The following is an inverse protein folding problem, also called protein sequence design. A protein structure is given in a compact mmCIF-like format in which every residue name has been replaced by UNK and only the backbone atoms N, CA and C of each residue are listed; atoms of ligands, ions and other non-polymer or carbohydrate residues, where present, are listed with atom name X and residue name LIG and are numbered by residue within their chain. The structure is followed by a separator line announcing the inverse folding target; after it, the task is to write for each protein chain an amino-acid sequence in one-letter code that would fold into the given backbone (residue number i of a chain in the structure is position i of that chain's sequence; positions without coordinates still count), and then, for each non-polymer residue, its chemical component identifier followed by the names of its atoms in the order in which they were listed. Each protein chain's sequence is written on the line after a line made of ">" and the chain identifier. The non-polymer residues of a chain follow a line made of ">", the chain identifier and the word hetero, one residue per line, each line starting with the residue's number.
data_IF_073097350339
#
_entry.id   IF_073097350339
#
_cell.length_a   1.000
_cell.length_b   1.000
_cell.length_c   1.000
_cell.angle_alpha   90.00
_cell.angle_beta   90.00
_cell.angle_gamma   90.00
#
_symmetry.space_group_name_H-M   'P 1'
#
loop_
_entity.id
_entity.type
_entity.pdbx_description
1 polymer ?
#
# COMPACT_ATOMS: atom_id res chain seq x y z
N UNK A 1 -6.95 5.84 -15.12
CA UNK A 1 -6.96 5.54 -13.76
C UNK A 1 -5.88 4.62 -13.81
N UNK A 2 -5.24 4.47 -12.95
CA UNK A 2 -3.95 3.38 -12.90
C UNK A 2 -4.28 2.06 -12.26
N UNK A 3 -4.58 1.12 -12.81
CA UNK A 3 -4.42 -0.33 -12.29
C UNK A 3 -4.06 -0.67 -11.02
N UNK A 4 -4.64 -1.97 -10.37
CA UNK A 4 -4.41 -2.61 -9.28
C UNK A 4 -2.80 -2.51 -8.97
N UNK A 5 -1.98 -2.90 -10.05
CA UNK A 5 -0.72 -3.02 -10.21
C UNK A 5 -0.12 -2.25 -9.81
N UNK A 6 -0.30 -0.59 -10.97
CA UNK A 6 -0.08 0.14 -9.85
C UNK A 6 -0.42 0.89 -8.43
N UNK A 7 -1.01 0.71 -8.52
CA UNK A 7 -1.59 1.41 -7.15
C UNK A 7 -0.66 0.37 -6.06
N UNK A 8 -0.50 -1.07 -6.11
CA UNK A 8 -0.15 -1.93 -5.45
C UNK A 8 1.47 -1.31 -5.41
N UNK A 9 1.79 -1.02 -6.72
CA UNK A 9 3.46 -0.70 -6.26
C UNK A 9 3.60 0.62 -5.73
N UNK A 10 3.06 1.77 -6.22
CA UNK A 10 2.79 2.87 -5.01
C UNK A 10 2.78 2.87 -3.79
N UNK A 11 1.61 1.78 -3.43
CA UNK A 11 1.76 1.34 -1.78
C UNK A 11 2.75 0.26 -1.33
N UNK A 12 3.93 0.04 -2.13
CA UNK A 12 5.23 -0.85 -1.95
C UNK A 12 5.79 0.04 -1.87
N UNK A 13 6.31 0.99 -2.95
CA UNK A 13 7.50 1.84 -3.40
C UNK A 13 7.22 3.11 -1.97
N UNK A 14 6.57 3.57 -1.94
CA UNK A 14 6.31 4.97 -1.27
C UNK A 14 6.34 4.57 0.63
N UNK A 15 5.59 3.67 1.25
CA UNK A 15 5.93 3.04 2.15
C UNK A 15 6.98 2.87 2.84
N UNK A 16 8.20 2.40 1.80
CA UNK A 16 9.48 1.69 2.27
C UNK A 16 10.34 2.87 2.20
N UNK A 17 10.00 3.74 0.95
CA UNK A 17 11.57 5.45 0.90
C UNK A 17 10.75 6.12 1.99
N UNK A 18 9.51 6.10 2.29
CA UNK A 18 8.98 6.84 4.15
C UNK A 18 9.71 6.12 4.90
N UNK A 19 9.56 4.72 4.74
CA UNK A 19 10.21 4.09 6.13
C UNK A 19 11.79 4.56 6.62
N UNK A 20 12.35 4.72 5.72
CA UNK A 20 14.08 4.78 5.36
C UNK A 20 14.16 6.19 6.29
N UNK A 21 13.52 7.12 5.80
CA UNK A 21 13.54 8.63 6.65
C UNK A 21 13.67 8.37 8.29
N UNK A 22 13.32 7.56 8.50
CA UNK A 22 12.52 7.02 10.25
C UNK A 22 13.77 6.22 11.24
N UNK A 23 14.44 5.14 9.29
CA UNK A 23 16.12 4.36 9.84
C UNK A 23 16.59 5.08 10.29
N UNK A 24 17.06 6.01 9.58
CA UNK A 24 18.19 7.14 9.44
C UNK A 24 18.20 8.62 10.34
N UNK A 25 17.11 8.67 10.78
CA UNK A 25 16.76 9.78 11.70
C UNK A 25 16.30 11.19 11.34
N UNK A 26 15.85 10.74 9.67
CA UNK A 26 15.96 12.27 8.74
C UNK A 26 14.49 12.57 8.94
N UNK A 27 14.25 13.90 8.15
CA UNK A 27 12.95 14.50 8.29
C UNK A 27 12.72 14.23 7.12
N UNK A 28 11.44 13.53 6.44
CA UNK A 28 10.74 13.42 5.22
C UNK A 28 10.54 14.80 4.24
N UNK A 29 10.17 15.74 4.90
CA UNK A 29 9.79 17.15 4.38
C UNK A 29 10.39 18.02 3.12
N UNK A 30 12.01 17.43 3.36
CA UNK A 30 12.48 18.51 2.38
C UNK A 30 12.49 17.00 1.05
N UNK A 31 11.99 16.10 1.12
CA UNK A 31 11.81 15.22 -0.45
C UNK A 31 10.29 15.57 -0.34
N UNK A 32 9.07 15.80 0.32
CA UNK A 32 7.73 15.68 -0.21
C UNK A 32 7.53 16.82 -0.42
N UNK A 33 7.90 18.31 0.10
CA UNK A 33 7.53 19.98 0.22
C UNK A 33 8.29 20.60 -0.91
N UNK A 34 9.45 20.08 -1.28
CA UNK A 34 10.68 20.48 -1.69
C UNK A 34 10.90 19.88 -3.47
N UNK A 35 10.54 20.33 -4.56
CA UNK A 35 10.27 19.60 -5.60
C UNK A 35 11.24 20.55 -6.54
N UNK A 36 12.18 19.90 -7.03
CA UNK A 36 13.14 20.36 -8.38
C UNK A 36 12.37 20.68 -8.87
N UNK A 37 13.03 22.11 -10.22
CA UNK A 37 12.13 22.56 -10.84
C UNK A 37 11.66 21.76 -12.69
N UNK A 38 12.88 20.96 -12.41
CA UNK A 38 12.84 19.86 -13.84
C UNK A 38 11.82 18.29 -13.25
N UNK A 39 11.68 18.25 -12.35
CA UNK A 39 11.01 16.92 -11.79
C UNK A 39 9.94 16.87 -12.39
N UNK A 40 8.68 18.08 -12.99
CA UNK A 40 7.86 17.71 -13.56
C UNK A 40 8.06 17.32 -15.18
N UNK A 41 8.65 17.07 -15.55
CA UNK A 41 9.41 16.37 -16.59
C UNK A 41 10.09 15.14 -16.95
N UNK A 42 10.00 14.11 -15.56
CA UNK A 42 10.53 13.31 -15.22
C UNK A 42 9.42 12.07 -15.60
N UNK A 43 9.68 10.71 -15.47
CA UNK A 43 9.13 9.57 -15.90
C UNK A 43 7.61 9.63 -14.76
N UNK A 44 8.44 9.76 -13.35
CA UNK A 44 7.83 9.39 -12.39
C UNK A 44 7.76 11.10 -11.21
N UNK A 45 7.07 12.07 -11.60
CA UNK A 45 7.25 13.25 -10.77
C UNK A 45 6.98 12.87 -9.13
N UNK A 46 5.91 11.89 -9.18
CA UNK A 46 5.41 11.60 -7.75
C UNK A 46 6.33 11.11 -6.84
N UNK A 47 7.41 10.31 -7.22
CA UNK A 47 8.43 9.80 -6.67
C UNK A 47 9.75 10.51 -6.38
N UNK A 48 9.97 11.71 -7.11
CA UNK A 48 11.18 12.65 -6.80
C UNK A 48 12.52 12.16 -7.01
N UNK A 49 12.22 11.46 -8.02
CA UNK A 49 13.80 10.30 -8.17
C UNK A 49 15.00 11.04 -7.60
N UNK A 50 15.29 12.28 -8.41
CA UNK A 50 16.20 13.28 -8.02
C UNK A 50 16.87 13.05 -6.57
N UNK A 51 16.09 13.41 -5.52
CA UNK A 51 15.93 13.41 -4.08
C UNK A 51 16.49 12.09 -3.65
N UNK A 52 15.74 11.05 -4.22
CA UNK A 52 16.33 9.68 -3.61
C UNK A 52 17.78 9.47 -3.90
N UNK A 53 18.13 10.09 -5.51
CA UNK A 53 19.55 10.03 -5.54
C UNK A 53 20.23 10.53 -4.92
N UNK A 54 19.96 11.73 -4.18
CA UNK A 54 21.07 12.31 -3.26
C UNK A 54 21.00 12.44 -1.94
N UNK A 55 19.74 11.31 -1.57
CA UNK A 55 19.64 10.94 -0.38
C UNK A 55 20.42 9.26 -0.17
N UNK A 56 21.03 8.52 -1.47
CA UNK A 56 21.49 7.60 -1.56
C UNK A 56 23.14 8.34 -1.62
N UNK A 57 23.60 9.27 -2.10
CA UNK A 57 24.51 9.89 -2.17
C UNK A 57 25.21 10.55 -0.58
N UNK A 58 24.23 10.62 -0.08
CA UNK A 58 24.23 11.40 1.41
C UNK A 58 24.53 9.79 2.33
N UNK A 59 23.61 9.08 1.92
CA UNK A 59 23.96 8.16 2.70
C UNK A 59 25.53 7.48 2.89
N UNK A 60 26.02 7.17 1.43
CA UNK A 60 26.24 6.85 1.02
C UNK A 60 28.30 7.63 1.56
N UNK A 61 28.01 8.97 1.77
CA UNK A 61 29.48 9.83 1.86
C UNK A 61 29.69 9.78 3.03
N UNK A 62 28.30 9.32 3.90
CA UNK A 62 28.48 9.15 5.71
C UNK A 62 29.02 8.35 6.27
N UNK A 63 28.42 7.05 5.22
CA UNK A 63 28.93 5.92 6.31
C UNK A 63 29.61 5.41 5.67
N UNK A 64 30.66 5.57 4.26
CA UNK A 64 31.00 5.29 3.69
C UNK A 64 30.63 3.45 2.84
N UNK A 65 29.01 3.39 3.19
CA UNK A 65 28.72 2.27 2.37
C UNK A 65 28.17 2.63 1.12
N UNK A 66 28.61 1.95 0.13
CA UNK A 66 27.99 2.74 -1.69
C UNK A 66 26.66 1.76 -1.49
N UNK A 67 25.59 3.26 -1.72
CA UNK A 67 24.25 2.84 -1.96
C UNK A 67 23.72 3.19 -3.13
N UNK A 68 22.98 2.65 -3.87
CA UNK A 68 21.87 3.26 -4.69
C UNK A 68 20.51 3.63 -4.30
N UNK A 69 19.00 4.51 -4.70
CA UNK A 69 17.72 4.40 -4.72
C UNK A 69 17.45 3.09 -4.34
N UNK A 70 17.71 2.03 -5.11
CA UNK A 70 17.24 0.73 -5.11
C UNK A 70 17.81 0.19 -3.51
N UNK A 71 18.48 0.50 -3.21
CA UNK A 71 19.17 0.00 -1.76
C UNK A 71 18.51 0.54 -0.34
N UNK A 72 18.08 1.75 -0.65
CA UNK A 72 17.36 2.24 0.15
C UNK A 72 15.75 2.21 0.24
N UNK A 73 15.35 1.22 -0.55
CA UNK A 73 14.54 1.19 -0.76
C UNK A 73 14.37 -0.53 0.14
N UNK A 74 15.45 -0.98 -0.24
CA UNK A 74 15.83 -3.25 0.00
C UNK A 74 15.70 -2.49 1.54
N UNK A 75 16.69 -1.79 2.67
CA UNK A 75 17.04 -1.43 3.55
C UNK A 75 15.38 -1.22 4.37
N UNK A 76 14.31 -0.64 3.65
CA UNK A 76 13.43 -0.50 4.34
C UNK A 76 12.23 -1.08 4.25
N UNK A 77 12.22 -2.32 2.94
CA UNK A 77 11.50 -3.81 3.17
C UNK A 77 11.79 -4.67 4.07
N UNK A 78 12.86 -4.85 4.66
CA UNK A 78 13.32 -5.45 5.48
C UNK A 78 12.85 -5.31 7.04
N UNK A 79 12.70 -4.06 7.43
CA UNK A 79 12.63 -3.39 8.42
C UNK A 79 10.76 -3.37 8.11
N UNK A 80 9.88 -2.89 7.08
CA UNK A 80 8.66 -3.07 7.09
C UNK A 80 7.99 -4.32 7.23
N UNK A 81 8.59 -5.46 6.40
CA UNK A 81 8.28 -6.82 6.98
C UNK A 81 8.96 -7.36 8.23
N UNK A 82 9.78 -7.13 9.10
CA UNK A 82 9.90 -7.48 10.69
C UNK A 82 8.81 -6.85 11.27
N UNK A 83 8.74 -5.74 10.89
CA UNK A 83 7.42 -5.13 11.80
C UNK A 83 5.99 -6.00 10.91
N UNK A 84 5.64 -5.91 10.12
CA UNK A 84 4.74 -7.03 10.09
C UNK A 84 4.55 -8.49 10.55
N UNK A 85 5.53 -9.05 10.80
CA UNK A 85 6.01 -10.08 11.69
C UNK A 85 5.54 -9.57 12.88
N UNK A 86 6.42 -8.75 13.26
CA UNK A 86 5.74 -8.67 15.10
C UNK A 86 4.71 -8.19 15.61
N UNK A 87 3.92 -7.72 14.42
CA UNK A 87 2.66 -7.86 14.65
C UNK A 87 1.35 -8.98 14.74
N UNK A 88 2.09 -9.74 13.49
CA UNK A 88 1.67 -11.26 13.54
C UNK A 88 1.77 -12.13 15.07
N UNK A 89 2.97 -11.63 15.49
CA UNK A 89 3.51 -12.36 16.98
C UNK A 89 2.78 -11.79 18.13
N UNK A 90 2.07 -10.40 17.85
CA UNK A 90 1.26 -9.89 18.86
C UNK A 90 -0.21 -10.36 18.84
N UNK A 91 -0.49 -11.11 17.72
CA UNK A 91 -1.76 -11.80 17.89
C UNK A 91 -2.53 -10.61 16.71
N UNK A 92 -2.11 -9.96 15.62
CA UNK A 92 -2.22 -8.61 14.51
C UNK A 92 -1.99 -9.25 12.99
N UNK A 93 -1.89 -8.49 12.13
CA UNK A 93 -1.03 -8.22 11.05
C UNK A 93 -1.50 -9.29 9.54
N UNK A 94 -2.68 -9.89 9.97
CA UNK A 94 -3.71 -10.68 9.01
C UNK A 94 -4.23 -9.85 8.27
N UNK A 95 -5.02 -11.06 7.06
CA UNK A 95 -5.85 -9.54 6.26
C UNK A 95 -7.24 -9.32 6.88
N UNK A 96 -7.76 -9.57 8.18
CA UNK A 96 -8.45 -9.11 8.74
C UNK A 96 -7.93 -8.26 9.17
N UNK A 97 -7.36 -7.60 9.68
CA UNK A 97 -6.92 -5.91 10.29
C UNK A 97 -6.38 -5.28 9.49
N UNK A 98 -6.30 -5.51 7.75
CA UNK A 98 -5.96 -4.13 6.83
C UNK A 98 -7.72 -4.06 6.28
N UNK A 99 -8.21 -3.88 7.17
CA UNK A 99 -9.98 -3.38 6.91
C UNK A 99 -9.72 -2.06 7.44
N UNK A 100 -10.72 -0.98 6.37
CA UNK A 100 -11.41 0.44 6.78
C UNK A 100 -12.35 0.28 7.43
N UNK A 101 -12.64 1.61 7.82
CA UNK A 101 -14.12 1.73 8.56
C UNK A 101 -14.63 2.28 7.56
N UNK A 102 -16.22 1.43 7.58
CA UNK A 102 -17.02 1.40 6.86
C UNK A 102 -17.67 2.78 6.11
N UNK A 103 -17.22 3.77 6.56
CA UNK A 103 -17.40 4.95 6.20
C UNK A 103 -16.52 5.31 5.05
N UNK A 104 -15.28 4.89 5.19
CA UNK A 104 -14.51 5.53 4.37
C UNK A 104 -14.43 5.06 2.94
N UNK A 105 -15.36 3.63 2.58
CA UNK A 105 -15.47 3.29 1.52
C UNK A 105 -16.36 3.93 0.32
N UNK A 106 -17.53 4.34 0.86
CA UNK A 106 -18.24 5.22 0.25
C UNK A 106 -19.37 5.78 0.87
N UNK A 107 -20.64 6.22 0.12
CA UNK A 107 -22.02 6.94 1.32
C UNK A 107 -21.94 6.11 1.81
N UNK A 108 -22.86 5.88 3.47
CA UNK A 108 -23.41 5.53 4.39
C UNK A 108 -25.14 5.35 4.01
N UNK A 109 -25.52 6.73 4.49
CA UNK A 109 -27.28 7.64 4.27
C UNK A 109 -27.54 7.16 2.79
N UNK A 110 -28.61 7.17 2.58
CA UNK A 110 -29.62 7.69 1.32
C UNK A 110 -29.00 9.16 0.61
N UNK A 111 -29.17 10.06 2.11
CA UNK A 111 -28.90 11.39 1.48
C UNK A 111 -27.69 11.58 1.35
N UNK A 112 -26.40 11.28 1.91
CA UNK A 112 -24.76 10.60 1.24
C UNK A 112 -25.12 10.79 -0.16
N UNK A 113 -25.60 9.15 -0.52
CA UNK A 113 -26.07 9.19 -1.69
C UNK A 113 -26.36 10.12 -2.97
N UNK A 114 -27.86 10.80 -2.23
CA UNK A 114 -28.52 11.57 -3.12
C UNK A 114 -27.81 12.95 -3.02
N UNK A 115 -27.27 13.53 -2.21
CA UNK A 115 -26.33 14.28 -2.49
C UNK A 115 -24.83 14.24 -3.90
N UNK A 116 -24.72 12.87 -4.49
CA UNK A 116 -23.98 12.76 -5.01
C UNK A 116 -24.35 12.09 -6.44
N UNK A 117 -25.38 12.15 -6.55
CA UNK A 117 -26.20 11.44 -7.34
C UNK A 117 -25.81 10.57 -8.55
N UNK A 118 -26.21 11.97 -9.16
CA UNK A 118 -25.93 11.81 -10.64
C UNK A 118 -23.94 10.76 -11.24
N UNK A 119 -23.31 11.17 -9.99
CA UNK A 119 -21.79 10.78 -10.33
C UNK A 119 -21.82 8.83 -9.61
N UNK A 120 -23.12 8.55 -9.08
CA UNK A 120 -22.88 7.62 -7.94
C UNK A 120 -24.09 6.29 -9.54
N UNK A 121 -25.28 7.20 -9.76
CA UNK A 121 -25.44 6.68 -10.90
C UNK A 121 -24.47 6.19 -11.97
N UNK A 122 -23.64 6.89 -12.13
CA UNK A 122 -22.91 6.58 -13.31
C UNK A 122 -22.01 5.57 -13.38
N UNK A 123 -21.76 5.71 -12.16
CA UNK A 123 -20.48 4.37 -11.79
C UNK A 123 -21.15 3.38 -11.58
N UNK A 124 -22.43 3.02 -10.87
CA UNK A 124 -23.51 1.61 -11.33
C UNK A 124 -23.37 1.52 -13.01
N UNK A 125 -23.45 2.47 -13.45
CA UNK A 125 -24.27 2.18 -15.15
C UNK A 125 -23.11 1.86 -15.51
N UNK A 126 -21.90 3.14 -16.07
CA UNK A 126 -21.03 2.77 -16.50
C UNK A 126 -19.91 1.66 -16.19
N UNK A 127 -19.54 1.58 -14.75
CA UNK A 127 -18.35 1.10 -14.48
C UNK A 127 -18.73 -0.03 -14.16
N UNK A 128 -19.74 -0.78 -13.48
CA UNK A 128 -20.15 -1.45 -13.03
C UNK A 128 -21.24 -2.25 -13.62
N UNK A 129 -22.23 -1.82 -14.88
CA UNK A 129 -22.78 -2.45 -15.36
C UNK A 129 -24.30 -2.64 -15.28
N UNK A 130 -24.54 -2.11 -13.75
CA UNK A 130 -25.90 -2.04 -13.13
C UNK A 130 -27.03 -1.58 -14.07
N UNK A 131 -28.35 -2.49 -13.92
CA UNK A 131 -29.40 -1.52 -14.65
C UNK A 131 -30.65 -1.27 -13.35
N UNK A 132 -30.03 0.22 -13.05
CA UNK A 132 -30.85 1.02 -12.05
C UNK A 132 -32.26 1.35 -11.96
N UNK A 133 -32.86 1.11 -13.62
CA UNK A 133 -33.99 2.36 -13.70
C UNK A 133 -35.35 1.59 -12.34
N UNK A 134 -35.24 0.71 -12.11
CA UNK A 134 -35.90 -0.13 -11.02
C UNK A 134 -36.07 -0.08 -9.84
N UNK A 135 -34.56 0.69 -9.43
CA UNK A 135 -33.97 0.85 -7.82
C UNK A 135 -34.10 2.21 -7.44
N UNK A 136 -34.57 1.42 -5.94
CA UNK A 136 -35.19 3.19 -5.26
C UNK A 136 -33.22 3.49 -4.49
N UNK A 137 -33.02 4.36 -3.73
CA UNK A 137 -31.81 4.65 -3.21
C UNK A 137 -31.22 3.68 -2.92
N UNK A 138 -32.04 3.19 -1.68
CA UNK A 138 -31.35 2.32 -0.72
C UNK A 138 -30.28 1.38 -1.94
N UNK A 139 -31.31 0.65 -2.38
CA UNK A 139 -31.01 -0.65 -3.44
C UNK A 139 -29.71 -0.40 -4.23
N UNK A 140 -29.78 0.80 -4.52
CA UNK A 140 -28.90 1.76 -5.35
C UNK A 140 -27.15 1.90 -4.74
N UNK A 141 -27.40 2.80 -3.29
CA UNK A 141 -26.48 2.48 -2.28
C UNK A 141 -26.04 1.24 -1.85
N UNK A 142 -26.86 0.09 -1.97
CA UNK A 142 -26.14 -0.94 -1.58
C UNK A 142 -25.34 -1.64 -2.33
N UNK A 143 -25.77 -1.26 -3.69
CA UNK A 143 -25.43 -2.30 -4.42
C UNK A 143 -24.02 -1.28 -4.94
N UNK A 144 -23.46 -0.27 -5.02
CA UNK A 144 -22.72 0.51 -5.07
C UNK A 144 -21.42 0.32 -3.64
N UNK A 145 -22.07 -0.12 -2.90
CA UNK A 145 -21.42 -0.27 -1.43
C UNK A 145 -20.43 -1.43 -1.38
N UNK A 146 -21.04 -2.62 -1.88
CA UNK A 146 -20.77 -3.83 -2.58
C UNK A 146 -19.78 -3.63 -3.58
N UNK A 147 -19.75 -2.76 -4.62
CA UNK A 147 -19.09 -3.10 -5.52
C UNK A 147 -17.44 -2.14 -5.07
N UNK A 148 -17.94 -0.95 -4.34
CA UNK A 148 -16.44 -0.69 -3.30
C UNK A 148 -15.88 -1.83 -2.73
N UNK A 149 -16.69 -2.46 -1.41
CA UNK A 149 -15.78 -3.09 -0.96
C UNK A 149 -15.12 -4.10 -1.80
N UNK A 150 -15.85 -5.01 -2.79
CA UNK A 150 -14.83 -5.95 -3.55
C UNK A 150 -13.84 -5.51 -4.16
N UNK A 151 -13.60 -3.94 -4.78
CA UNK A 151 -12.28 -3.12 -5.24
C UNK A 151 -11.72 -2.81 -4.12
N UNK A 152 -11.91 -2.79 -2.92
CA UNK A 152 -10.69 -2.98 -2.16
C UNK A 152 -10.03 -4.13 -1.57
N UNK A 153 -10.88 -5.31 -1.88
CA UNK A 153 -10.46 -6.64 -1.44
C UNK A 153 -9.46 -6.75 -2.66
N UNK A 154 -9.58 -6.82 -3.95
CA UNK A 154 -9.01 -6.81 -5.02
C UNK A 154 -7.43 -5.45 -5.01
N UNK A 155 -7.50 -4.72 -4.94
CA UNK A 155 -6.55 -3.86 -4.03
C UNK A 155 -5.35 -4.45 -3.11
N UNK A 156 -6.46 -5.28 -2.08
CA UNK A 156 -5.61 -5.82 -1.19
C UNK A 156 -4.53 -7.17 -1.68
N UNK A 157 -5.60 -7.92 -2.52
CA UNK A 157 -4.44 -8.93 -3.16
C UNK A 157 -3.60 -8.71 -3.99
N UNK A 158 -3.63 -7.64 -4.71
CA UNK A 158 -2.44 -6.70 -5.52
C UNK A 158 -1.39 -6.66 -4.53
N UNK A 159 -1.67 -5.76 -3.43
CA UNK A 159 -0.49 -5.39 -2.36
C UNK A 159 0.13 -6.55 -2.12
N UNK A 160 -0.77 -7.77 -1.82
CA UNK A 160 -0.38 -8.67 -0.70
C UNK A 160 0.82 -9.52 -2.09
N UNK A 161 0.10 -9.94 -3.08
CA UNK A 161 0.90 -10.33 -4.02
C UNK A 161 2.42 -9.39 -3.88
N UNK A 162 2.24 -8.20 -4.52
CA UNK A 162 3.65 -7.48 -4.86
C UNK A 162 4.83 -6.97 -3.67
N UNK A 163 4.28 -7.69 -2.14
CA UNK A 163 4.65 -7.52 -1.08
C UNK A 163 5.66 -9.34 -0.77
N UNK A 164 5.02 -9.99 -1.65
CA UNK A 164 5.91 -11.42 -1.64
C UNK A 164 4.53 -11.74 -0.41
N UNK A 165 4.08 -11.57 0.03
CA UNK A 165 2.60 -12.06 1.24
C UNK A 165 2.05 -12.98 0.71
N UNK A 166 1.62 -13.69 1.80
CA UNK A 166 0.45 -14.76 1.38
C UNK A 166 -1.17 -14.03 1.21
N UNK A 167 -2.55 -14.72 0.68
CA UNK A 167 -3.53 -14.35 0.86
C UNK A 167 -4.50 -13.65 2.03
N UNK A 168 -3.55 -13.95 3.14
CA UNK A 168 -3.99 -13.62 4.91
C UNK A 168 -2.78 -12.39 5.11
N UNK A 169 -2.18 -11.57 3.98
CA UNK A 169 -1.60 -10.86 4.35
C UNK A 169 0.23 -11.30 5.62
N UNK A 170 0.28 -12.46 4.92
CA UNK A 170 1.56 -12.37 6.12
C UNK A 170 2.88 -12.63 4.88
N UNK A 171 3.74 -11.82 5.36
CA UNK A 171 5.19 -12.39 4.91
C UNK A 171 5.40 -13.96 4.05
N UNK A 172 5.82 -14.52 3.08
CA UNK A 172 6.27 -15.60 2.90
C UNK A 172 7.55 -15.98 2.91
N UNK A 173 7.95 -17.67 3.01
CA UNK A 173 9.33 -17.15 3.77
C UNK A 173 10.43 -17.25 2.43
N UNK A 174 9.86 -17.24 1.57
CA UNK A 174 10.33 -16.93 0.27
C UNK A 174 10.66 -15.37 0.49
N UNK A 175 10.24 -14.27 1.13
CA UNK A 175 10.27 -12.90 0.91
C UNK A 175 11.29 -12.64 2.51
N UNK A 176 11.35 -13.47 3.44
CA UNK A 176 12.11 -13.41 4.76
C UNK A 176 13.49 -13.73 4.40
N UNK A 177 13.97 -14.51 3.65
CA UNK A 177 14.89 -15.43 3.27
C UNK A 177 15.81 -14.54 1.94
N UNK A 178 15.01 -13.78 1.43
CA UNK A 178 15.84 -12.99 0.58
C UNK A 178 15.74 -11.45 1.04
N UNK A 179 15.34 -10.99 2.36
CA UNK A 179 15.09 -10.18 2.60
C UNK A 179 16.15 -10.22 4.24
N UNK A 180 16.64 -11.28 4.25
CA UNK A 180 17.81 -11.64 5.53
C UNK A 180 17.29 -11.64 6.72
N UNK A 181 15.76 -12.10 7.23
CA UNK A 181 15.27 -11.78 8.09
C UNK A 181 14.46 -13.29 8.49
N UNK A 182 14.70 -14.14 8.21
CA UNK A 182 15.02 -15.37 8.38
C UNK A 182 15.22 -16.47 9.55
N UNK A 183 15.18 -15.32 11.17
CA UNK A 183 15.78 -15.47 12.55
C UNK A 183 14.86 -16.94 12.26
N UNK A 184 15.48 -18.05 13.46
CA UNK A 184 14.75 -18.85 13.93
C UNK A 184 13.16 -18.11 14.40
N UNK A 185 13.28 -17.60 15.43
CA UNK A 185 11.67 -17.28 15.58
C UNK A 185 11.14 -16.31 14.73
N UNK A 186 11.84 -15.76 14.14
CA UNK A 186 10.34 -15.02 13.32
C UNK A 186 10.36 -16.33 11.99
N UNK A 187 11.12 -17.68 11.92
CA UNK A 187 10.40 -18.66 11.14
C UNK A 187 9.53 -19.75 12.14
N UNK A 188 9.69 -19.39 13.44
CA UNK A 188 8.75 -20.20 14.33
C UNK A 188 7.27 -19.62 14.22
N UNK A 189 7.16 -18.04 14.23
CA UNK A 189 5.99 -17.18 14.36
C UNK A 189 5.30 -17.73 12.69
N UNK A 190 6.23 -17.47 11.36
CA UNK A 190 5.50 -17.96 10.48
C UNK A 190 4.95 -19.35 10.51
N UNK A 191 5.60 -20.33 10.49
CA UNK A 191 4.99 -21.60 10.86
C UNK A 191 3.53 -21.90 11.56
N UNK A 192 3.38 -21.27 12.77
CA UNK A 192 2.56 -21.03 13.39
C UNK A 192 1.46 -20.41 13.18
N UNK A 193 1.56 -19.78 12.12
CA UNK A 193 0.56 -18.84 11.34
C UNK A 193 0.62 -19.47 9.98
N UNK A 194 0.96 -21.11 9.61
CA UNK A 194 1.07 -21.63 8.72
C UNK A 194 1.64 -21.32 7.26
N UNK A 195 2.22 -20.72 7.69
CA UNK A 195 3.48 -20.48 6.59
C UNK A 195 4.78 -21.00 6.48
N UNK A 196 4.66 -21.85 5.28
CA UNK A 196 5.85 -23.04 5.47
C UNK A 196 6.68 -22.34 4.26
#
# INVERSE_FOLDING_TARGET
>A
MPTFENKAEALHWFPMFRTWFGLCGLCKLPWNDIVPEDNKKTSEPAKVMKHVGWYADFFSAVTGRKTTPEDIITMSEAIYNFQRIFNLKMGFGTREHDTLPYRAVGPVTEEEYESRKERYDEQLKIKYGYDISGMNTKGKLSALRKEREEQYEKLKDAVYERRGWTKNGIPTVKTVKRLGIDFPEVMDVLKKNGVE
#
